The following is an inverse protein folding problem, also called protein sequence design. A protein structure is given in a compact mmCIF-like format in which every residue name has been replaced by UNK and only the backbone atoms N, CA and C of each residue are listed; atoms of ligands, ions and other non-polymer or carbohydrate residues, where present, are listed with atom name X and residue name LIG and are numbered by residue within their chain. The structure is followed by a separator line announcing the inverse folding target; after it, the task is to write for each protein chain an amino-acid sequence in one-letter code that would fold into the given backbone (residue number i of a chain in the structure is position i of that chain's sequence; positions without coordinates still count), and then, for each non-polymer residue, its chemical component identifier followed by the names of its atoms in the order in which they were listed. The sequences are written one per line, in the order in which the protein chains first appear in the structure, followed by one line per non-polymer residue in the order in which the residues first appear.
data_IF_928904994135
#
_entry.id   IF_928904994135
#
_cell.length_a   1.000
_cell.length_b   1.000
_cell.length_c   1.000
_cell.angle_alpha   90.00
_cell.angle_beta   90.00
_cell.angle_gamma   90.00
#
_symmetry.space_group_name_H-M   'P 1'
#
loop_
_entity.id
_entity.type
_entity.pdbx_description
1 polymer ?
#
# COMPACT_ATOMS: atom_id res chain seq x y z
N UNK A 1 35.14 -36.21 -54.36
CA UNK A 1 35.14 -36.11 -55.90
C UNK A 1 35.08 -34.71 -56.31
N UNK A 2 35.56 -33.70 -56.86
CA UNK A 2 35.66 -32.53 -57.70
C UNK A 2 34.36 -32.09 -58.91
N UNK A 3 33.63 -31.17 -58.29
CA UNK A 3 32.67 -30.79 -59.23
C UNK A 3 32.12 -29.57 -59.53
N UNK A 4 33.42 -28.30 -59.66
CA UNK A 4 32.93 -26.99 -60.21
C UNK A 4 32.32 -27.12 -61.52
N UNK A 5 31.34 -25.96 -62.05
CA UNK A 5 30.88 -24.88 -63.15
C UNK A 5 29.89 -24.53 -63.35
N UNK A 6 29.83 -23.32 -63.38
CA UNK A 6 29.06 -21.98 -63.44
C UNK A 6 28.20 -22.15 -64.82
N UNK A 7 27.15 -21.42 -64.65
CA UNK A 7 26.36 -20.98 -65.88
C UNK A 7 25.76 -19.43 -65.08
N UNK A 8 26.01 -18.31 -65.42
CA UNK A 8 25.71 -16.97 -65.61
C UNK A 8 24.67 -17.02 -66.87
N UNK A 9 23.10 -16.45 -66.41
CA UNK A 9 22.20 -16.39 -67.56
C UNK A 9 20.98 -15.20 -66.90
N UNK A 10 21.25 -13.82 -67.52
CA UNK A 10 20.24 -13.14 -66.95
C UNK A 10 19.49 -12.89 -68.07
N UNK A 11 17.88 -12.67 -67.69
CA UNK A 11 16.99 -12.37 -69.00
C UNK A 11 15.93 -11.13 -68.48
N UNK A 12 16.43 -10.16 -68.78
CA UNK A 12 15.65 -8.83 -68.97
C UNK A 12 14.29 -9.52 -69.30
N UNK A 13 12.78 -9.05 -68.96
CA UNK A 13 11.35 -8.49 -69.44
C UNK A 13 10.19 -9.47 -69.27
N UNK A 14 9.68 -8.34 -68.40
CA UNK A 14 8.70 -7.71 -68.81
C UNK A 14 7.02 -7.70 -68.14
N UNK A 15 7.37 -5.96 -67.70
CA UNK A 15 6.44 -5.47 -66.63
C UNK A 15 4.98 -5.35 -67.51
N UNK A 16 3.96 -5.86 -66.95
CA UNK A 16 2.40 -5.13 -66.94
C UNK A 16 1.22 -5.68 -66.27
N UNK A 17 1.12 -5.65 -64.80
CA UNK A 17 -0.54 -5.45 -64.39
C UNK A 17 -1.33 -6.86 -64.23
N UNK A 18 -1.51 -6.61 -62.84
CA UNK A 18 -2.81 -6.63 -61.97
C UNK A 18 -2.87 -7.46 -60.55
N UNK A 19 -3.01 -6.31 -59.61
CA UNK A 19 -2.82 -6.20 -58.40
C UNK A 19 -3.38 -5.46 -57.20
N UNK A 20 -4.75 -4.87 -56.95
CA UNK A 20 -5.58 -4.79 -56.21
C UNK A 20 -4.54 -3.72 -55.11
N UNK A 21 -5.34 -2.41 -55.73
CA UNK A 21 -5.83 -1.43 -54.52
C UNK A 21 -6.71 -1.88 -53.69
N UNK A 22 -5.74 -2.22 -52.67
CA UNK A 22 -6.59 -2.38 -51.10
C UNK A 22 -7.20 -0.98 -51.01
N UNK A 23 -8.15 -0.50 -51.56
CA UNK A 23 -9.53 0.20 -50.75
C UNK A 23 -9.64 -0.15 -49.44
N UNK A 24 -9.35 -0.09 -48.20
CA UNK A 24 -9.80 -0.04 -47.01
C UNK A 24 -11.29 0.29 -46.81
N UNK A 25 -12.47 -0.55 -47.14
CA UNK A 25 -13.16 0.29 -46.97
C UNK A 25 -13.87 -0.02 -45.43
N UNK A 26 -13.35 1.12 -44.46
CA UNK A 26 -13.89 1.30 -43.46
C UNK A 26 -14.92 1.60 -43.02
N UNK A 27 -16.21 0.52 -43.36
CA UNK A 27 -17.20 0.12 -42.29
C UNK A 27 -17.26 0.00 -40.97
N UNK A 28 -17.18 0.97 -40.03
CA UNK A 28 -17.35 0.90 -38.83
C UNK A 28 -17.97 2.18 -38.50
N UNK A 29 -19.57 1.99 -39.02
CA UNK A 29 -20.66 2.94 -38.47
C UNK A 29 -20.73 2.24 -36.87
N UNK A 30 -19.92 3.47 -36.17
CA UNK A 30 -20.07 3.38 -34.36
C UNK A 30 -20.89 5.01 -34.63
N UNK A 31 -22.34 4.94 -34.87
CA UNK A 31 -22.79 6.34 -34.28
C UNK A 31 -22.46 6.53 -32.71
N UNK A 32 -22.19 7.82 -32.38
CA UNK A 32 -22.38 8.32 -30.97
C UNK A 32 -23.09 7.83 -30.12
N UNK A 33 -22.49 7.06 -29.03
CA UNK A 33 -22.90 6.95 -27.76
C UNK A 33 -21.52 7.47 -27.52
N UNK A 34 -21.96 9.05 -26.03
CA UNK A 34 -20.60 9.21 -25.51
C UNK A 34 -20.54 8.51 -24.28
N UNK A 35 -19.83 7.51 -24.29
CA UNK A 35 -19.58 6.93 -22.95
C UNK A 35 -18.76 8.11 -22.11
N UNK A 36 -19.51 8.46 -21.54
CA UNK A 36 -18.87 9.05 -20.32
C UNK A 36 -17.74 8.61 -19.47
N UNK A 37 -16.72 9.00 -19.24
CA UNK A 37 -15.46 8.92 -18.43
C UNK A 37 -15.99 8.47 -17.17
N UNK A 38 -16.22 7.67 -16.56
CA UNK A 38 -16.89 7.22 -15.46
C UNK A 38 -15.73 5.93 -14.72
N UNK A 39 -14.59 5.93 -14.87
CA UNK A 39 -13.69 5.52 -13.88
C UNK A 39 -14.04 5.94 -12.75
N UNK A 40 -14.75 5.82 -12.28
CA UNK A 40 -15.11 5.64 -10.50
C UNK A 40 -13.92 4.43 -10.11
N UNK A 41 -13.21 4.54 -8.50
CA UNK A 41 -13.46 2.85 -8.00
C UNK A 41 -14.28 2.54 -8.66
N UNK A 42 -14.07 0.78 -8.50
CA UNK A 42 -15.34 -0.40 -8.81
C UNK A 42 -15.11 -1.29 -7.02
N UNK A 43 -16.35 -1.27 -6.30
CA UNK A 43 -15.91 -1.63 -5.39
C UNK A 43 -15.35 -3.55 -5.12
N UNK A 44 -14.76 -3.83 -4.02
CA UNK A 44 -13.98 -5.16 -4.31
C UNK A 44 -14.81 -5.89 -4.38
N UNK A 45 -15.02 -7.43 -5.46
CA UNK A 45 -16.45 -8.13 -5.73
C UNK A 45 -16.10 -8.84 -3.63
N UNK A 46 -17.24 -9.43 -3.27
CA UNK A 46 -17.57 -10.05 -1.98
C UNK A 46 -18.13 -9.54 -0.75
N UNK A 47 -17.90 -8.59 -1.42
CA UNK A 47 -17.66 -7.91 0.36
C UNK A 47 -18.59 -6.89 0.61
N UNK A 48 -20.10 -6.14 -0.18
CA UNK A 48 -20.87 -5.87 0.18
C UNK A 48 -22.00 -5.84 1.71
N UNK A 49 -21.75 -4.97 2.39
CA UNK A 49 -22.89 -5.11 3.20
C UNK A 49 -24.50 -5.18 3.21
N UNK A 50 -25.13 -6.11 3.78
CA UNK A 50 -26.73 -6.19 3.21
C UNK A 50 -27.75 -4.77 2.86
N UNK A 51 -26.90 -4.02 3.66
CA UNK A 51 -27.58 -2.67 3.45
C UNK A 51 -26.43 -1.19 2.43
N UNK A 52 -25.70 -2.03 2.11
CA UNK A 52 -24.99 -1.12 0.78
C UNK A 52 -23.89 -0.40 1.38
N UNK A 53 -24.06 -0.20 2.83
CA UNK A 53 -23.13 0.36 3.88
C UNK A 53 -21.56 0.04 3.62
N UNK A 54 -20.58 0.93 3.62
CA UNK A 54 -19.22 0.04 3.54
C UNK A 54 -18.94 -0.25 5.19
N UNK A 55 -19.43 0.17 5.97
CA UNK A 55 -19.21 0.02 7.26
C UNK A 55 -19.95 -0.31 8.07
N UNK A 56 -20.52 -1.09 8.82
CA UNK A 56 -21.35 -1.53 9.50
C UNK A 56 -21.02 -1.55 11.12
N UNK A 57 -21.92 -0.73 11.89
CA UNK A 57 -21.27 -0.94 13.66
C UNK A 57 -22.28 -1.70 14.49
N UNK A 58 -21.91 -2.57 15.17
CA UNK A 58 -22.64 -3.12 16.14
C UNK A 58 -22.00 -2.90 17.54
N UNK A 59 -23.43 -3.05 18.92
CA UNK A 59 -22.72 -3.05 19.98
C UNK A 59 -22.08 -4.15 20.68
N UNK A 60 -20.96 -4.51 21.60
CA UNK A 60 -20.60 -5.77 22.04
C UNK A 60 -19.77 -5.50 22.66
N UNK A 61 -19.98 -6.68 24.35
CA UNK A 61 -19.69 -6.13 25.70
C UNK A 61 -19.86 -4.48 25.82
N UNK A 62 -20.60 -3.67 26.15
CA UNK A 62 -20.32 -2.26 25.92
C UNK A 62 -19.58 -1.43 25.44
N UNK A 63 -19.07 -1.40 23.74
CA UNK A 63 -18.13 -1.08 23.17
C UNK A 63 -19.01 -1.03 21.61
N UNK A 64 -18.75 -0.33 20.95
CA UNK A 64 -18.85 0.06 19.35
C UNK A 64 -18.19 -1.12 18.54
N UNK A 65 -17.74 -2.40 18.39
CA UNK A 65 -17.32 -2.59 16.99
C UNK A 65 -17.61 -2.01 15.53
N UNK A 66 -16.74 -1.89 14.82
CA UNK A 66 -16.94 -1.95 13.55
C UNK A 66 -16.17 -2.52 12.58
N UNK A 67 -17.34 -3.29 11.54
CA UNK A 67 -16.71 -3.90 10.39
C UNK A 67 -16.73 -3.12 9.44
N UNK A 68 -15.95 -2.76 8.67
CA UNK A 68 -15.36 -2.41 7.27
C UNK A 68 -15.67 -3.42 6.21
N UNK A 69 -16.43 -3.81 5.26
CA UNK A 69 -16.83 -4.67 4.41
C UNK A 69 -16.31 -3.99 3.41
N UNK A 70 -15.80 -5.29 2.30
CA UNK A 70 -15.31 -4.53 1.17
C UNK A 70 -13.69 -4.20 0.95
N UNK A 71 -12.94 -4.53 1.77
CA UNK A 71 -11.48 -3.75 2.29
C UNK A 71 -11.63 -2.25 2.14
N UNK A 72 -12.56 -1.68 2.57
CA UNK A 72 -12.34 -0.37 3.00
C UNK A 72 -12.75 0.40 1.67
N UNK A 73 -12.82 -0.18 0.41
CA UNK A 73 -13.36 0.58 -0.45
C UNK A 73 -14.57 0.89 -0.69
N UNK A 74 -14.87 2.58 -0.34
CA UNK A 74 -15.85 3.43 -0.79
C UNK A 74 -16.12 3.97 -1.67
N UNK A 75 -16.39 2.90 -2.59
CA UNK A 75 -17.06 4.10 -4.51
C UNK A 75 -18.13 4.95 -3.87
N UNK A 76 -18.31 5.91 -3.46
CA UNK A 76 -19.21 6.67 -3.38
C UNK A 76 -19.75 7.36 -4.60
N UNK A 77 -20.46 7.44 -5.27
CA UNK A 77 -20.91 7.74 -6.60
C UNK A 77 -20.95 9.41 -6.16
N UNK A 78 -20.17 10.68 -6.37
CA UNK A 78 -20.13 11.98 -5.67
C UNK A 78 -19.17 12.05 -6.55
N UNK A 79 -18.44 12.09 -7.83
CA UNK A 79 -17.50 12.44 -8.79
C UNK A 79 -18.38 13.49 -9.68
N UNK A 80 -19.34 14.12 -9.03
CA UNK A 80 -19.64 15.27 -9.99
C UNK A 80 -19.77 16.55 -9.50
N UNK A 81 -18.81 16.70 -9.28
CA UNK A 81 -18.45 18.49 -8.99
C UNK A 81 -17.12 18.43 -8.17
N UNK A 82 -15.84 18.57 -9.08
CA UNK A 82 -14.42 19.40 -9.25
C UNK A 82 -13.76 19.12 -10.16
N UNK A 83 -14.33 18.54 -11.41
CA UNK A 83 -13.80 18.48 -12.57
C UNK A 83 -12.77 20.62 -12.99
N UNK A 84 -12.80 20.69 -12.32
CA UNK A 84 -11.72 22.48 -11.81
C UNK A 84 -10.38 22.50 -11.43
N UNK A 85 -10.20 21.11 -10.39
CA UNK A 85 -8.43 21.58 -10.14
C UNK A 85 -7.42 20.39 -10.71
N UNK A 86 -7.80 19.48 -11.36
CA UNK A 86 -6.92 18.71 -11.78
C UNK A 86 -5.75 19.13 -12.84
N UNK A 87 -5.61 20.43 -13.39
CA UNK A 87 -4.50 21.19 -13.77
C UNK A 87 -3.88 21.87 -13.22
N UNK A 88 -3.85 22.06 -11.69
CA UNK A 88 -2.91 22.79 -10.87
C UNK A 88 -2.08 21.73 -10.20
N UNK A 89 -1.87 20.63 -9.95
CA UNK A 89 -1.01 19.92 -9.27
C UNK A 89 0.27 19.67 -9.85
N UNK A 90 0.57 20.11 -11.11
CA UNK A 90 2.01 20.01 -11.54
C UNK A 90 2.37 21.08 -11.26
N UNK A 91 1.96 22.03 -10.64
CA UNK A 91 2.38 23.17 -10.41
C UNK A 91 2.36 23.74 -8.63
N UNK A 92 2.83 22.31 -8.12
CA UNK A 92 2.56 22.42 -6.80
C UNK A 92 3.62 21.88 -6.07
N UNK A 93 4.56 22.70 -4.66
CA UNK A 93 5.72 21.78 -3.95
C UNK A 93 5.34 21.49 -3.17
N UNK A 94 5.83 20.56 -1.83
CA UNK A 94 6.20 20.59 -0.86
C UNK A 94 6.89 21.29 0.35
N UNK A 95 6.52 21.44 1.01
CA UNK A 95 6.94 22.43 1.62
C UNK A 95 7.26 22.12 3.59
N UNK A 96 8.21 21.58 4.11
CA UNK A 96 8.53 21.69 5.35
C UNK A 96 8.68 22.02 6.20
N UNK A 97 8.65 22.39 7.38
CA UNK A 97 9.37 23.30 8.20
C UNK A 97 10.98 22.86 9.04
N UNK A 98 12.13 23.94 8.76
CA UNK A 98 13.90 23.22 8.63
C UNK A 98 13.73 22.93 10.09
N UNK A 99 14.48 21.78 10.40
CA UNK A 99 14.92 21.23 11.49
C UNK A 99 16.11 22.02 12.15
N UNK A 100 17.05 22.30 10.99
CA UNK A 100 18.46 22.52 11.25
C UNK A 100 18.89 24.42 12.13
N UNK A 101 17.53 25.18 11.86
CA UNK A 101 17.35 25.91 12.57
C UNK A 101 17.14 26.02 14.05
N UNK A 102 16.25 25.32 14.51
CA UNK A 102 16.11 24.66 15.84
C UNK A 102 16.57 24.16 16.79
N UNK A 103 18.24 23.38 15.91
CA UNK A 103 19.22 22.65 17.16
C UNK A 103 20.17 23.90 17.19
N UNK A 104 20.31 24.52 18.52
CA UNK A 104 21.26 24.94 18.67
C UNK A 104 22.17 24.11 19.93
N UNK A 105 23.53 24.32 19.06
CA UNK A 105 24.48 23.42 20.22
C UNK A 105 24.56 22.13 19.73
N UNK A 106 24.79 21.28 18.62
CA UNK A 106 24.87 20.31 18.63
C UNK A 106 26.14 19.86 19.00
N UNK A 107 26.25 19.07 20.11
CA UNK A 107 27.61 18.46 20.16
C UNK A 107 28.68 17.84 19.66
N UNK A 108 29.75 17.98 19.25
CA UNK A 108 30.24 17.60 18.40
C UNK A 108 30.43 15.74 18.21
N UNK A 109 30.14 15.15 19.14
CA UNK A 109 30.02 13.92 19.51
C UNK A 109 28.62 13.41 18.83
N UNK A 110 27.99 13.99 18.95
CA UNK A 110 26.68 13.55 17.95
C UNK A 110 26.50 14.11 16.64
N UNK A 111 27.31 14.98 15.95
CA UNK A 111 27.32 15.84 14.36
C UNK A 111 27.26 14.85 13.81
N UNK A 112 28.20 13.75 13.70
CA UNK A 112 27.65 12.96 11.99
C UNK A 112 26.55 12.07 12.08
N UNK A 113 25.75 11.70 13.83
CA UNK A 113 24.44 11.32 13.33
C UNK A 113 23.20 12.17 13.46
N UNK A 114 23.32 13.50 13.84
CA UNK A 114 22.64 14.59 13.24
C UNK A 114 22.46 15.02 12.10
N UNK A 115 23.68 14.67 11.21
CA UNK A 115 23.83 15.36 9.81
C UNK A 115 23.35 14.48 8.85
N UNK A 116 23.57 12.84 9.15
CA UNK A 116 22.90 11.59 8.16
C UNK A 116 20.83 12.21 8.53
N UNK A 117 20.83 12.34 9.50
CA UNK A 117 19.03 12.49 9.61
C UNK A 117 18.65 13.81 9.04
N UNK A 118 19.51 14.84 9.20
CA UNK A 118 19.06 16.09 8.35
C UNK A 118 19.28 15.60 6.83
N UNK A 119 19.95 14.99 6.19
CA UNK A 119 19.90 14.72 4.91
C UNK A 119 18.97 13.40 4.49
N UNK A 120 18.24 12.63 5.46
CA UNK A 120 17.38 11.70 5.36
C UNK A 120 16.43 12.92 5.05
N UNK A 121 15.72 13.63 6.50
CA UNK A 121 14.73 14.96 6.25
C UNK A 121 14.37 15.34 4.68
N UNK A 122 15.93 15.90 3.84
CA UNK A 122 15.47 16.20 2.92
C UNK A 122 15.69 15.14 1.64
N UNK A 123 15.86 13.58 1.49
CA UNK A 123 15.51 13.30 1.28
C UNK A 123 14.10 12.79 1.00
N UNK A 124 13.68 12.62 2.11
CA UNK A 124 12.23 12.00 2.53
C UNK A 124 11.19 13.55 1.63
N UNK A 125 11.24 14.82 1.69
CA UNK A 125 11.07 15.61 1.08
C UNK A 125 10.90 15.77 -0.30
N UNK A 126 12.26 15.52 -1.12
CA UNK A 126 12.44 15.00 -2.69
C UNK A 126 11.52 13.89 -3.08
N UNK A 127 11.78 12.90 -1.87
CA UNK A 127 10.58 11.25 -2.66
C UNK A 127 9.28 11.65 -2.16
N UNK A 128 8.87 12.62 -1.35
CA UNK A 128 7.16 12.97 -1.56
C UNK A 128 6.74 13.99 -2.69
N UNK A 129 8.11 14.99 -3.06
CA UNK A 129 7.32 16.14 -4.13
C UNK A 129 7.52 14.67 -5.33
N UNK A 130 8.28 13.97 -5.98
CA UNK A 130 8.45 13.15 -6.89
C UNK A 130 6.65 12.55 -6.80
N UNK A 131 6.47 12.17 -5.93
CA UNK A 131 5.60 10.93 -5.40
C UNK A 131 3.86 12.03 -6.07
N UNK A 132 4.24 13.52 -5.58
CA UNK A 132 2.99 14.52 -5.75
C UNK A 132 3.05 15.01 -7.69
N UNK A 133 4.15 15.22 -8.09
CA UNK A 133 4.49 14.90 -9.20
C UNK A 133 3.81 13.59 -10.10
N UNK A 134 3.85 12.76 -9.43
CA UNK A 134 3.50 11.58 -10.27
C UNK A 134 2.00 11.00 -9.83
N UNK A 135 1.34 11.34 -9.31
CA UNK A 135 -0.06 11.09 -8.39
C UNK A 135 -0.96 11.87 -9.36
N UNK A 136 -0.89 12.49 -10.95
CA UNK A 136 -2.15 13.40 -11.50
C UNK A 136 -3.16 12.07 -11.60
N UNK A 137 -4.05 12.52 -11.06
CA UNK A 137 -5.28 11.82 -11.15
C UNK A 137 -5.44 10.34 -11.01
N UNK A 138 -4.79 10.72 -9.62
CA UNK A 138 -4.67 9.25 -8.75
C UNK A 138 -5.66 9.82 -7.65
N UNK A 139 -7.13 8.96 -7.10
CA UNK A 139 -7.28 9.21 -5.67
C UNK A 139 -8.89 10.46 -5.80
N UNK A 140 -8.51 10.39 -4.63
CA UNK A 140 -10.05 11.25 -4.05
C UNK A 140 -9.57 12.83 -3.65
N UNK A 141 -10.68 13.23 -2.84
CA UNK A 141 -9.87 14.82 -2.62
C UNK A 141 -9.30 15.05 -1.44
N UNK A 142 -9.10 14.13 -0.60
CA UNK A 142 -8.26 13.49 0.75
C UNK A 142 -7.14 12.61 0.02
N UNK A 143 -6.62 12.52 -1.03
CA UNK A 143 -5.41 11.76 -1.48
C UNK A 143 -3.93 12.46 -1.20
N UNK A 144 -3.78 13.76 -1.51
CA UNK A 144 -2.22 14.19 -1.01
C UNK A 144 -2.41 14.51 0.26
N UNK A 145 -3.05 14.74 1.30
CA UNK A 145 -3.17 14.60 2.63
C UNK A 145 -2.68 13.18 3.34
N UNK A 146 -3.63 12.29 2.70
CA UNK A 146 -3.50 11.15 3.23
C UNK A 146 -2.28 10.12 2.73
N UNK A 147 -2.09 10.10 1.42
CA UNK A 147 -0.94 8.92 1.23
C UNK A 147 0.44 9.98 0.96
N UNK A 148 0.42 11.55 0.92
CA UNK A 148 2.00 12.00 0.69
C UNK A 148 2.36 12.82 1.91
N UNK A 149 1.50 13.53 2.37
CA UNK A 149 1.41 14.31 3.85
C UNK A 149 1.35 13.55 4.96
N UNK A 150 0.57 12.69 5.47
CA UNK A 150 0.73 12.06 6.55
C UNK A 150 2.00 11.07 6.17
N UNK A 151 2.21 10.56 5.37
CA UNK A 151 3.50 9.64 6.04
C UNK A 151 4.63 10.35 5.82
N UNK A 152 4.57 11.12 5.31
CA UNK A 152 6.21 11.96 5.54
C UNK A 152 6.10 12.84 6.47
N UNK A 153 4.88 13.48 7.34
CA UNK A 153 5.05 13.54 8.77
C UNK A 153 5.72 12.58 9.81
N UNK A 154 4.96 11.10 9.29
CA UNK A 154 5.30 9.98 10.31
C UNK A 154 7.00 10.16 9.86
N UNK A 155 7.55 9.68 8.89
CA UNK A 155 8.94 9.17 7.91
C UNK A 155 9.56 11.01 9.15
N UNK A 156 9.16 11.95 9.22
CA UNK A 156 9.88 13.23 9.43
C UNK A 156 9.76 12.80 10.79
N UNK A 157 8.73 12.57 11.79
CA UNK A 157 8.94 12.71 13.36
C UNK A 157 9.65 11.87 13.60
N UNK A 158 10.21 10.50 13.17
CA UNK A 158 11.07 8.98 13.46
C UNK A 158 12.18 10.07 13.29
N UNK A 159 12.49 10.67 12.19
CA UNK A 159 13.91 11.20 11.84
C UNK A 159 14.16 12.25 12.89
N UNK A 160 13.20 12.75 13.17
CA UNK A 160 13.67 14.00 14.17
C UNK A 160 13.65 13.67 15.90
N UNK A 161 12.97 12.94 15.74
CA UNK A 161 13.13 11.78 17.48
C UNK A 161 14.92 11.21 17.52
N UNK A 162 15.72 10.82 16.28
CA UNK A 162 16.81 10.31 15.87
C UNK A 162 17.38 10.97 16.57
N UNK A 163 17.59 13.09 15.84
CA UNK A 163 18.00 13.83 15.90
C UNK A 163 18.03 13.93 17.57
N UNK A 164 16.93 13.71 18.16
CA UNK A 164 16.76 14.82 19.46
C UNK A 164 17.58 13.60 20.59
N UNK A 165 17.47 12.28 20.23
CA UNK A 165 18.30 10.96 20.59
C UNK A 165 19.62 10.98 20.79
N UNK A 166 20.46 11.24 19.47
CA UNK A 166 21.57 11.43 19.71
C UNK A 166 22.39 12.77 20.40
N UNK A 167 21.48 13.98 20.29
CA UNK A 167 22.10 15.03 21.18
C UNK A 167 21.58 14.07 22.77
N UNK A 168 20.75 13.89 22.70
CA UNK A 168 20.15 13.63 23.75
C UNK A 168 21.29 12.84 24.91
N UNK A 169 21.83 11.86 24.41
CA UNK A 169 23.03 10.80 24.17
C UNK A 169 24.45 11.11 25.18
N UNK A 170 24.54 12.72 24.96
CA UNK A 170 25.83 13.14 25.11
C UNK A 170 25.51 14.62 25.27
N UNK A 171 24.47 15.26 25.42
CA UNK A 171 24.20 16.47 25.92
C UNK A 171 22.77 16.77 26.17
N UNK A 172 22.37 17.87 26.68
CA UNK A 172 20.93 18.39 27.22
C UNK A 172 19.62 17.90 25.33
N UNK A 173 18.67 17.62 25.62
CA UNK A 173 18.00 16.48 24.94
C UNK A 173 17.29 18.19 24.09
N UNK A 174 17.30 18.22 23.00
CA UNK A 174 15.94 19.40 22.59
C UNK A 174 14.58 19.16 22.48
N UNK A 175 14.17 20.11 22.91
CA UNK A 175 12.50 19.90 23.29
C UNK A 175 11.26 20.47 21.95
N UNK A 176 10.67 19.83 21.79
CA UNK A 176 9.09 20.48 20.71
C UNK A 176 9.75 20.19 19.48
N UNK A 177 10.89 19.22 19.37
CA UNK A 177 11.04 19.63 17.62
C UNK A 177 10.37 18.29 16.78
N UNK A 178 9.15 17.86 17.76
CA UNK A 178 7.88 17.15 16.60
C UNK A 178 7.43 18.06 15.81
N UNK A 179 6.93 19.26 16.47
CA UNK A 179 6.08 19.85 15.65
C UNK A 179 6.52 20.66 14.46
N UNK A 180 7.75 20.45 14.24
CA UNK A 180 8.43 20.48 12.49
C UNK A 180 8.24 19.67 11.69
N UNK A 181 7.13 18.28 11.96
CA UNK A 181 7.53 16.95 11.31
C UNK A 181 6.09 17.81 9.79
N UNK A 182 5.28 18.19 10.66
CA UNK A 182 4.05 18.75 9.16
C UNK A 182 4.71 19.41 8.40
N UNK A 183 4.53 18.87 6.88
CA UNK A 183 4.90 19.67 6.19
C UNK A 183 3.34 20.17 5.20
N UNK A 184 3.64 20.95 4.33
CA UNK A 184 2.23 21.50 3.54
C UNK A 184 2.20 21.74 2.13
N UNK A 185 1.32 21.94 0.95
CA UNK A 185 1.46 22.40 -0.55
C UNK A 185 1.64 23.74 -0.57
N UNK A 186 2.84 23.70 -1.58
CA UNK A 186 2.56 25.70 -1.58
C UNK A 186 2.37 25.42 -2.91
N UNK A 187 2.31 26.97 -4.29
CA UNK A 187 1.78 26.96 -5.19
C UNK A 187 3.03 26.97 -5.88
N UNK A 188 3.71 26.31 -6.90
CA UNK A 188 4.92 26.58 -7.68
C UNK A 188 4.73 27.48 -8.44
N UNK A 189 5.39 28.60 -8.15
CA UNK A 189 5.97 29.98 -8.96
C UNK A 189 6.41 29.71 -10.10
N UNK A 190 6.09 29.40 -11.29
CA UNK A 190 7.08 29.53 -12.48
C UNK A 190 7.31 30.83 -12.32
N UNK A 191 8.29 31.68 -12.43
CA UNK A 191 9.34 32.37 -12.51
C UNK A 191 10.16 32.63 -13.84
N UNK A 192 9.35 33.24 -14.71
CA UNK A 192 9.98 33.24 -16.03
C UNK A 192 9.87 34.84 -16.80
N UNK A 193 10.13 35.78 -16.13
CA UNK A 193 11.28 36.95 -16.22
C UNK A 193 10.77 38.39 -15.75
N UNK A 194 11.59 39.13 -15.28
CA UNK A 194 12.75 40.40 -15.98
C UNK A 194 13.95 40.54 -15.37
N UNK A 195 14.74 40.37 -16.32
CA UNK A 195 16.43 41.33 -16.40
C UNK A 195 17.24 41.27 -15.06
N UNK A 196 18.29 40.67 -15.48
CA UNK A 196 19.40 41.24 -14.88
C UNK A 196 20.95 40.92 -14.85
N UNK A 197 21.48 40.18 -15.20
CA UNK A 197 22.93 39.74 -15.91
C UNK A 197 23.82 39.12 -15.16
N UNK A 198 24.52 38.38 -15.52
CA UNK A 198 25.94 38.18 -15.20
C UNK A 198 26.53 36.46 -14.94
N UNK A 199 27.15 35.75 -16.63
CA UNK A 199 27.97 35.27 -17.24
C UNK A 199 28.93 33.67 -16.32
N UNK A 200 28.96 32.61 -16.71
CA UNK A 200 30.54 32.02 -17.42
C UNK A 200 30.77 30.96 -16.39
N UNK A 201 30.71 29.83 -17.16
CA UNK A 201 30.80 28.35 -17.20
C UNK A 201 32.18 27.87 -17.06
N UNK A 202 33.39 26.72 -17.42
CA UNK A 202 31.98 25.22 -17.69
C UNK A 202 33.38 24.41 -16.46
N UNK A 203 32.68 23.41 -16.66
CA UNK A 203 33.27 22.11 -16.05
C UNK A 203 34.35 21.33 -16.68
N UNK A 204 34.75 19.82 -15.71
CA UNK A 204 35.42 19.09 -16.31
C UNK A 204 35.69 17.48 -15.72
N UNK A 205 35.59 16.61 -16.18
CA UNK A 205 35.52 14.79 -15.84
C UNK A 205 35.91 14.01 -16.01
N UNK A 206 36.02 13.43 -14.65
CA UNK A 206 36.66 11.54 -15.04
C UNK A 206 38.26 11.15 -14.97
N UNK A 207 38.50 10.42 -14.64
CA UNK A 207 38.08 8.27 -14.11
C UNK A 207 39.26 8.05 -13.33
N UNK A 208 38.88 6.44 -12.65
CA UNK A 208 39.77 5.52 -12.59
C UNK A 208 40.22 5.31 -11.20
N UNK A 209 39.90 3.99 -10.69
CA UNK A 209 39.82 2.38 -10.94
C UNK A 209 39.59 1.55 -9.49
N UNK A 210 38.65 0.59 -8.87
CA UNK A 210 38.45 -0.32 -7.98
C UNK A 210 39.13 -1.58 -8.42
N UNK A 211 39.31 -2.49 -7.24
CA UNK A 211 38.54 -3.41 -7.36
C UNK A 211 38.32 -4.36 -5.96
N UNK A 212 37.86 -5.71 -5.72
CA UNK A 212 36.44 -6.29 -4.94
C UNK A 212 36.08 -7.20 -3.64
N UNK A 213 35.05 -8.09 -3.48
CA UNK A 213 34.01 -7.28 -2.89
C UNK A 213 33.67 -8.18 -1.48
N UNK A 214 33.06 -7.55 -0.32
CA UNK A 214 32.34 -8.45 0.58
C UNK A 214 30.90 -8.28 0.02
N UNK A 215 30.21 -9.48 -0.08
CA UNK A 215 28.99 -10.58 -0.74
C UNK A 215 28.06 -10.33 0.48
N UNK A 216 27.38 -8.96 0.23
CA UNK A 216 25.89 -9.08 0.66
C UNK A 216 24.99 -8.77 -0.61
N UNK A 217 23.79 -9.53 -0.99
CA UNK A 217 22.50 -9.18 -1.51
C UNK A 217 22.34 -8.14 -1.38
N UNK A 218 21.39 -7.34 -2.38
CA UNK A 218 21.27 -5.86 -2.29
C UNK A 218 20.21 -6.12 -1.19
N UNK A 219 20.57 -5.01 -0.26
CA UNK A 219 19.19 -4.83 0.66
C UNK A 219 17.93 -3.91 0.09
N UNK A 220 17.83 -3.38 -1.19
CA UNK A 220 17.18 -3.24 -2.07
C UNK A 220 16.63 -4.09 -3.01
N UNK A 221 15.30 -4.34 -3.12
CA UNK A 221 14.82 -4.58 -4.52
C UNK A 221 15.56 -3.55 -5.76
N UNK A 222 16.65 -3.90 -6.71
CA UNK A 222 17.23 -3.28 -7.58
C UNK A 222 16.68 -3.69 -8.75
N UNK A 223 16.93 -2.63 -9.67
CA UNK A 223 16.24 -2.63 -10.93
C UNK A 223 17.61 -3.73 -12.16
N UNK A 224 17.29 -5.29 -12.02
CA UNK A 224 18.32 -5.69 -12.99
C UNK A 224 17.66 -7.36 -12.87
N UNK A 225 16.59 -7.66 -12.26
CA UNK A 225 16.31 -9.20 -12.09
C UNK A 225 14.82 -9.63 -13.25
N UNK A 226 14.78 -8.57 -14.13
CA UNK A 226 13.74 -8.61 -14.80
C UNK A 226 12.14 -8.73 -14.06
N UNK A 227 11.90 -8.57 -13.04
CA UNK A 227 10.83 -7.79 -12.13
C UNK A 227 10.77 -6.90 -11.98
N UNK A 228 9.49 -6.41 -11.83
CA UNK A 228 8.87 -5.07 -12.30
C UNK A 228 9.50 -4.50 -10.92
N UNK A 229 9.67 -3.61 -9.96
CA UNK A 229 9.89 -2.86 -8.41
C UNK A 229 8.33 -3.08 -8.34
N UNK A 230 8.33 -3.52 -6.82
CA UNK A 230 6.69 -3.10 -6.16
C UNK A 230 6.00 -2.07 -6.52
N UNK A 231 4.81 -1.57 -7.19
CA UNK A 231 4.42 -0.06 -7.24
C UNK A 231 3.77 0.22 -6.07
N UNK A 232 3.74 -0.56 -4.75
CA UNK A 232 2.80 -0.71 -3.82
C UNK A 232 1.28 -1.04 -3.85
N UNK A 233 1.22 -1.84 -5.05
CA UNK A 233 -0.54 -2.33 -5.77
C UNK A 233 -0.21 -3.76 -5.73
N UNK A 234 -1.08 -4.85 -5.12
CA UNK A 234 -1.28 -5.91 -5.52
C UNK A 234 -0.92 -6.96 -6.80
N UNK A 235 0.18 -6.32 -7.41
CA UNK A 235 0.34 -6.72 -8.61
C UNK A 235 1.45 -8.07 -8.41
N UNK A 236 0.83 -9.56 -8.83
CA UNK A 236 2.10 -10.44 -8.98
C UNK A 236 3.27 -9.78 -9.97
N UNK A 237 4.23 -10.92 -9.17
CA UNK A 237 5.77 -10.79 -10.23
C UNK A 237 6.50 -9.30 -9.94
N UNK A 238 6.69 -9.10 -8.77
CA UNK A 238 7.27 -7.41 -8.21
C UNK A 238 8.45 -7.68 -7.37
N UNK A 239 9.20 -6.74 -7.43
CA UNK A 239 10.27 -6.88 -6.55
C UNK A 239 9.98 -6.13 -5.47
N UNK A 240 10.30 -6.68 -4.03
CA UNK A 240 9.57 -5.47 -2.55
C UNK A 240 10.73 -5.74 -1.50
N UNK A 241 11.02 -4.51 -1.19
CA UNK A 241 11.83 -3.53 -0.15
C UNK A 241 11.35 -3.75 0.84
N UNK A 242 11.74 -3.81 2.10
CA UNK A 242 10.54 -4.84 3.26
C UNK A 242 10.65 -3.94 4.29
N UNK A 243 9.43 -2.63 4.29
CA UNK A 243 9.15 -1.49 5.99
C UNK A 243 8.55 -2.80 6.58
N UNK A 244 9.31 -3.79 7.30
CA UNK A 244 8.07 -4.44 7.94
C UNK A 244 7.81 -3.82 9.60
N UNK A 245 8.36 -3.19 10.22
CA UNK A 245 8.47 -2.60 11.15
C UNK A 245 8.66 -2.82 12.42
N UNK A 246 8.16 -2.81 13.68
CA UNK A 246 8.19 -2.71 14.79
C UNK A 246 7.90 -4.62 15.17
N UNK A 247 8.47 -5.16 15.69
CA UNK A 247 8.23 -6.51 16.12
C UNK A 247 7.70 -6.62 17.83
N UNK A 248 6.74 -7.29 17.87
CA UNK A 248 7.06 -7.72 19.98
C UNK A 248 7.61 -8.88 19.92
N UNK A 249 8.02 -8.93 21.34
CA UNK A 249 8.61 -9.88 22.27
C UNK A 249 7.53 -11.29 22.18
N UNK A 250 7.73 -12.49 22.05
CA UNK A 250 7.66 -13.72 22.04
C UNK A 250 5.64 -13.28 22.86
N UNK A 251 5.91 -13.31 24.02
CA UNK A 251 4.85 -13.08 25.19
C UNK A 251 3.94 -12.10 24.50
N UNK A 252 4.56 -11.13 23.83
CA UNK A 252 3.64 -10.10 23.63
C UNK A 252 3.50 -9.94 22.38
N UNK A 253 3.58 -11.44 21.18
CA UNK A 253 3.01 -11.23 20.40
C UNK A 253 1.30 -11.40 19.96
N UNK A 254 0.83 -11.36 18.84
CA UNK A 254 -0.65 -11.11 18.84
C UNK A 254 -1.05 -13.02 18.28
N UNK A 255 -1.70 -13.77 18.67
CA UNK A 255 -2.60 -14.60 18.88
C UNK A 255 -4.26 -14.28 18.52
N UNK A 256 -4.71 -15.06 17.95
CA UNK A 256 -6.31 -15.63 17.25
C UNK A 256 -6.50 -16.86 17.22
N UNK A 257 -7.44 -16.88 17.32
CA UNK A 257 -8.66 -17.74 17.58
C UNK A 257 -10.29 -17.64 17.22
N UNK A 258 -10.47 -18.28 16.57
CA UNK A 258 -12.11 -18.97 16.23
C UNK A 258 -12.78 -19.81 17.52
N UNK A 259 -12.98 -19.54 17.98
CA UNK A 259 -14.06 -19.78 19.36
C UNK A 259 -14.91 -20.66 19.29
N UNK A 260 -16.02 -20.32 18.39
CA UNK A 260 -17.27 -20.88 18.41
C UNK A 260 -17.60 -20.46 16.28
N UNK A 261 -18.01 -21.24 15.59
CA UNK A 261 -18.62 -21.03 14.34
C UNK A 261 -19.38 -22.23 14.16
N UNK A 262 -20.43 -22.50 13.46
CA UNK A 262 -21.54 -23.30 12.81
C UNK A 262 -20.93 -24.45 11.96
N UNK A 263 -20.89 -25.64 12.23
CA UNK A 263 -20.45 -26.88 10.73
C UNK A 263 -21.40 -27.04 9.70
N UNK A 264 -22.44 -26.36 9.99
CA UNK A 264 -23.64 -26.60 8.60
C UNK A 264 -24.50 -25.10 9.02
N UNK A 265 -24.90 -24.56 7.68
CA UNK A 265 -25.69 -23.54 7.62
C UNK A 265 -27.02 -23.94 6.26
N UNK A 266 -27.72 -23.15 6.49
CA UNK A 266 -28.66 -23.17 4.87
C UNK A 266 -28.38 -22.19 4.38
N UNK A 267 -28.46 -22.37 3.14
CA UNK A 267 -28.79 -21.25 2.22
C UNK A 267 -28.63 -19.55 2.42
N UNK A 268 -28.38 -19.05 2.20
CA UNK A 268 -28.25 -17.58 2.68
C UNK A 268 -28.99 -17.36 4.33
N UNK A 269 -28.72 -18.76 5.15
CA UNK A 269 -28.77 -18.64 6.74
C UNK A 269 -28.01 -17.66 7.46
N UNK A 270 -28.48 -16.74 8.36
CA UNK A 270 -27.50 -15.92 8.96
C UNK A 270 -26.92 -16.66 9.65
N UNK A 271 -24.93 -16.73 10.34
CA UNK A 271 -24.62 -17.26 11.07
C UNK A 271 -23.58 -16.32 11.67
N UNK A 272 -23.01 -16.77 12.98
CA UNK A 272 -21.96 -16.17 13.89
C UNK A 272 -20.85 -16.67 13.94
N UNK A 273 -19.59 -16.12 13.92
CA UNK A 273 -17.94 -16.47 14.43
C UNK A 273 -17.83 -15.92 15.74
N UNK A 274 -17.49 -16.84 16.44
CA UNK A 274 -16.89 -16.41 17.55
C UNK A 274 -15.52 -15.80 17.84
N UNK A 275 -14.93 -15.01 17.47
CA UNK A 275 -13.33 -14.54 17.39
C UNK A 275 -12.30 -13.92 18.67
N UNK A 276 -11.74 -14.94 19.32
CA UNK A 276 -10.62 -14.55 20.11
C UNK A 276 -9.49 -14.24 19.65
N UNK A 277 -9.00 -12.84 20.15
CA UNK A 277 -7.41 -11.78 20.03
C UNK A 277 -6.85 -12.14 20.91
N UNK A 278 -5.61 -12.04 21.07
CA UNK A 278 -5.13 -11.87 22.31
C UNK A 278 -3.72 -10.97 22.00
N UNK A 279 -3.37 -9.91 22.60
CA UNK A 279 -2.00 -9.44 22.55
C UNK A 279 -2.27 -8.52 21.10
N UNK A 280 -3.22 -7.89 20.84
CA UNK A 280 -3.66 -7.28 19.60
C UNK A 280 -4.26 -6.20 19.77
N UNK A 281 -4.47 -4.92 19.77
CA UNK A 281 -5.17 -3.53 19.84
C UNK A 281 -5.25 -3.60 18.57
N UNK A 282 -6.90 -3.50 18.92
CA UNK A 282 -7.75 -3.17 17.70
C UNK A 282 -7.78 -1.80 17.36
N UNK A 283 -7.37 -0.64 17.06
CA UNK A 283 -7.36 0.83 16.76
C UNK A 283 -6.64 1.51 15.42
N UNK A 284 -6.66 0.24 14.56
CA UNK A 284 -5.34 0.99 13.80
C UNK A 284 -5.70 -0.20 12.21
N UNK A 285 -7.32 0.43 12.14
CA UNK A 285 -7.52 0.17 10.15
C UNK A 285 -7.27 0.99 9.49
N UNK A 286 -6.36 1.32 8.38
CA UNK A 286 -6.38 2.05 7.71
C UNK A 286 -6.67 1.40 6.22
N UNK A 287 -8.08 1.87 6.03
CA UNK A 287 -9.05 1.49 4.73
C UNK A 287 -7.81 1.47 3.41
N UNK A 288 -8.81 0.48 2.72
CA UNK A 288 -7.37 -0.44 1.44
C UNK A 288 -7.89 1.62 0.05
N UNK A 289 -8.84 1.21 0.45
CA UNK A 289 -9.60 2.65 -0.75
C UNK A 289 -9.42 3.92 -0.49
N UNK A 290 -8.76 4.00 0.85
CA UNK A 290 -8.36 5.56 1.14
C UNK A 290 -6.90 5.66 0.75
N UNK A 291 -6.11 4.64 0.27
CA UNK A 291 -4.79 4.37 0.22
C UNK A 291 -3.78 4.02 1.24
N UNK A 292 -4.24 3.10 2.29
CA UNK A 292 -4.02 3.12 3.46
C UNK A 292 -2.99 1.68 3.47
N UNK A 293 -3.23 0.83 2.29
CA UNK A 293 -2.87 -0.57 3.04
C UNK A 293 -1.44 -0.91 2.63
N UNK A 294 -0.53 0.22 2.06
CA UNK A 294 0.84 0.19 2.36
C UNK A 294 1.76 1.37 2.57
N UNK A 295 0.81 2.59 3.45
CA UNK A 295 1.87 3.44 3.96
C UNK A 295 1.95 3.34 5.57
N UNK A 296 1.91 2.32 6.26
CA UNK A 296 2.13 2.25 7.00
C UNK A 296 2.83 0.84 7.55
N UNK A 297 3.75 1.08 8.64
CA UNK A 297 4.59 -0.63 9.14
C UNK A 297 3.86 -0.83 10.17
N UNK A 298 4.10 -1.89 10.42
CA UNK A 298 3.52 -2.75 11.89
C UNK A 298 4.34 -1.64 13.07
N UNK A 299 3.39 -1.64 14.27
CA UNK A 299 3.59 -0.47 15.53
C UNK A 299 3.55 -0.99 16.43
N UNK A 300 3.99 -0.97 17.77
CA UNK A 300 3.53 -1.49 19.04
C UNK A 300 3.12 -0.16 19.84
N UNK A 301 2.10 -0.74 20.72
CA UNK A 301 2.14 0.76 22.33
C UNK A 301 3.09 0.26 23.25
N UNK A 302 2.77 1.54 24.17
CA UNK A 302 3.42 1.48 24.95
C UNK A 302 4.16 0.05 25.67
N UNK A 303 3.00 -0.89 25.56
CA UNK A 303 2.84 -2.22 26.77
C UNK A 303 3.49 -3.32 25.66
N UNK A 304 4.40 -3.14 24.15
CA UNK A 304 5.09 -3.99 23.42
C UNK A 304 3.83 -4.85 22.99
N UNK A 305 2.77 -4.28 22.54
CA UNK A 305 1.23 -4.80 22.36
C UNK A 305 1.46 -4.61 20.37
N UNK A 306 1.03 -5.46 19.48
CA UNK A 306 0.60 -4.65 18.38
C UNK A 306 -0.63 -3.79 18.13
N UNK A 307 -0.12 -3.22 17.26
CA UNK A 307 -1.45 -2.10 17.14
C UNK A 307 -2.18 -2.46 15.87
N UNK A 308 -3.38 -2.92 15.33
CA UNK A 308 -3.88 -3.16 13.94
C UNK A 308 -5.53 -3.21 14.25
N UNK A 309 -5.90 -4.55 13.53
CA UNK A 309 -7.16 -4.96 13.39
C UNK A 309 -7.21 -6.59 12.88
N UNK A 310 -8.06 -6.91 12.73
CA UNK A 310 -8.37 -8.37 12.70
C UNK A 310 -9.37 -8.52 11.37
N UNK A 311 -9.10 -9.22 10.47
CA UNK A 311 -10.02 -9.97 9.15
C UNK A 311 -10.86 -10.80 9.66
N UNK A 312 -12.00 -11.04 8.60
CA UNK A 312 -12.62 -12.10 8.94
C UNK A 312 -13.15 -12.46 7.51
N UNK A 313 -13.29 -13.96 6.28
CA UNK A 313 -13.67 -14.04 5.25
C UNK A 313 -14.49 -15.15 5.11
N UNK A 314 -14.77 -15.72 4.44
CA UNK A 314 -15.39 -16.84 3.68
C UNK A 314 -15.51 -16.77 2.16
N UNK A 315 -14.43 -17.85 1.99
CA UNK A 315 -14.56 -18.42 0.39
C UNK A 315 -15.11 -19.64 0.04
N UNK A 316 -15.88 -20.03 -1.14
CA UNK A 316 -16.12 -20.93 -1.43
C UNK A 316 -14.97 -22.34 -1.62
N UNK A 317 -14.82 -23.43 -1.63
CA UNK A 317 -13.94 -24.22 -1.75
C UNK A 317 -14.47 -25.28 -3.01
N UNK A 318 -13.68 -25.05 -4.01
CA UNK A 318 -14.04 -26.20 -5.30
C UNK A 318 -13.88 -27.66 -4.78
N UNK A 319 -12.93 -28.05 -3.96
CA UNK A 319 -12.31 -29.52 -3.29
C UNK A 319 -11.26 -29.08 -2.00
N UNK A 320 -11.35 -29.87 -1.47
CA UNK A 320 -10.76 -29.69 0.02
C UNK A 320 -9.19 -30.33 -0.15
N UNK A 321 -8.81 -30.50 -1.32
CA UNK A 321 -7.42 -31.29 -1.34
C UNK A 321 -6.40 -30.74 -1.86
N UNK A 322 -6.63 -29.69 -2.62
CA UNK A 322 -5.82 -28.49 -3.32
C UNK A 322 -5.87 -27.18 -3.00
N UNK A 323 -5.06 -26.52 -2.69
CA UNK A 323 -5.01 -25.18 -2.34
C UNK A 323 -6.26 -24.57 -3.47
N UNK A 324 -7.04 -23.57 -2.87
CA UNK A 324 -7.99 -22.66 -4.01
C UNK A 324 -7.12 -21.86 -4.84
N UNK A 325 -7.31 -21.84 -5.77
CA UNK A 325 -7.54 -20.48 -6.61
C UNK A 325 -7.21 -19.15 -5.83
N UNK A 326 -6.26 -17.95 -5.81
CA UNK A 326 -6.78 -17.23 -5.06
C UNK A 326 -7.19 -15.68 -5.58
N UNK A 327 -7.36 -15.75 -6.87
CA UNK A 327 -7.74 -14.81 -7.97
C UNK A 327 -9.16 -14.23 -7.30
N UNK A 328 -10.64 -15.38 -6.72
CA UNK A 328 -11.70 -15.24 -6.54
C UNK A 328 -11.63 -14.20 -5.28
N UNK A 329 -12.55 -13.25 -5.29
CA UNK A 329 -12.87 -12.53 -4.13
C UNK A 329 -13.99 -13.69 -2.76
N UNK A 330 -13.66 -13.62 -2.07
CA UNK A 330 -14.48 -14.75 -0.62
C UNK A 330 -15.98 -13.87 -0.97
N UNK A 331 -16.56 -14.82 -0.56
CA UNK A 331 -18.22 -15.28 -0.58
C UNK A 331 -18.62 -14.21 0.50
N UNK A 332 -17.81 -13.97 1.72
CA UNK A 332 -17.68 -12.75 2.90
C UNK A 332 -16.76 -12.45 3.33
N UNK A 333 -16.26 -11.16 3.33
CA UNK A 333 -15.33 -10.24 3.83
C UNK A 333 -15.89 -9.31 4.93
N UNK A 334 -15.29 -9.15 6.12
CA UNK A 334 -14.94 -7.75 6.70
C UNK A 334 -13.60 -7.72 7.67
N UNK A 335 -13.16 -6.33 7.70
CA UNK A 335 -12.29 -6.12 8.18
C UNK A 335 -12.21 -5.59 9.86
N UNK A 336 -12.06 -5.95 11.37
CA UNK A 336 -12.96 -5.79 12.43
C UNK A 336 -11.99 -4.52 13.34
N UNK A 337 -12.80 -3.46 13.43
CA UNK A 337 -12.03 -2.87 15.25
C UNK A 337 -12.80 -2.37 15.95
N UNK A 338 -12.43 -1.92 17.18
CA UNK A 338 -13.51 -1.63 17.93
C UNK A 338 -12.92 -0.64 18.80
N UNK A 339 -11.68 0.01 18.74
CA UNK A 339 -10.70 0.15 19.74
C UNK A 339 -10.28 -0.48 20.93
N UNK A 340 -10.58 -1.79 20.55
CA UNK A 340 -10.29 -2.27 22.26
C UNK A 340 -8.62 -3.61 21.98
N UNK A 341 -9.02 -4.69 23.05
CA UNK A 341 -7.87 -5.45 22.72
C UNK A 341 -6.74 -4.80 23.79
N UNK A 342 -6.02 -5.94 24.15
CA UNK A 342 -5.27 -6.17 25.43
C UNK A 342 -4.37 -7.46 25.38
N UNK A 343 -3.65 -7.33 26.84
CA UNK A 343 -2.68 -8.34 26.72
C UNK A 343 -3.69 -10.19 27.52
N UNK A 344 -4.94 -9.87 27.77
CA UNK A 344 -5.81 -10.77 27.74
C UNK A 344 -6.48 -11.17 26.84
N UNK A 345 -7.18 -12.44 26.32
CA UNK A 345 -8.07 -12.82 25.89
C UNK A 345 -9.01 -12.14 25.33
N UNK A 346 -9.63 -11.89 24.55
CA UNK A 346 -10.97 -10.56 24.45
C UNK A 346 -12.07 -11.08 22.81
N UNK A 347 -12.77 -11.34 22.91
CA UNK A 347 -13.83 -12.02 22.05
C UNK A 347 -14.76 -11.25 21.07
N UNK A 348 -14.75 -11.21 19.97
CA UNK A 348 -16.20 -10.29 19.29
C UNK A 348 -16.64 -11.32 18.56
N UNK A 349 -17.59 -10.82 18.23
CA UNK A 349 -18.84 -11.71 17.06
C UNK A 349 -18.75 -11.33 15.83
N UNK A 350 -18.71 -12.23 15.15
CA UNK A 350 -18.26 -11.67 13.41
C UNK A 350 -19.91 -11.80 13.04
N UNK A 351 -20.74 -11.23 12.63
CA UNK A 351 -22.25 -11.41 11.82
C UNK A 351 -22.24 -11.91 10.03
N UNK A 352 -22.09 -13.28 9.66
CA UNK A 352 -22.53 -13.22 8.38
C UNK A 352 -23.68 -13.70 8.08
N UNK A 353 -23.78 -12.65 7.09
CA UNK A 353 -25.31 -12.21 6.43
C UNK A 353 -25.84 -13.86 6.30
N UNK A 354 -25.70 -14.54 5.86
CA UNK A 354 -25.53 -15.71 4.98
C UNK A 354 -24.49 -16.02 3.76
N UNK A 355 -24.23 -17.15 3.24
CA UNK A 355 -23.81 -17.57 2.28
C UNK A 355 -24.65 -17.83 0.95
N UNK A 356 -24.92 -17.32 -0.30
CA UNK A 356 -25.49 -17.98 -1.33
C UNK A 356 -25.32 -19.30 -1.77
N UNK A 357 -23.73 -19.85 -2.03
CA UNK A 357 -23.50 -21.25 -2.80
C UNK A 357 -23.89 -22.03 -2.17
N UNK A 358 -24.34 -23.39 -2.65
CA UNK A 358 -24.06 -24.36 -1.62
C UNK A 358 -22.76 -24.79 -1.98
N UNK A 359 -22.22 -25.85 -1.06
CA UNK A 359 -20.69 -26.21 -1.18
C UNK A 359 -20.08 -26.14 0.68
N UNK A 360 -18.97 -26.13 0.37
CA UNK A 360 -18.35 -26.18 1.67
C UNK A 360 -17.05 -25.05 1.64
N UNK A 361 -17.38 -24.33 2.65
CA UNK A 361 -16.63 -22.73 2.80
C UNK A 361 -15.80 -22.74 3.77
N UNK A 362 -14.31 -22.14 3.46
CA UNK A 362 -12.96 -21.94 4.32
C UNK A 362 -13.44 -20.49 4.99
N UNK A 363 -13.71 -20.26 6.57
CA UNK A 363 -14.51 -19.35 6.96
C UNK A 363 -12.95 -19.06 7.57
N UNK A 364 -12.34 -18.34 7.65
CA UNK A 364 -11.14 -17.76 7.99
C UNK A 364 -10.83 -16.21 8.80
N UNK A 365 -10.08 -16.34 9.95
CA UNK A 365 -9.94 -15.07 10.51
C UNK A 365 -8.40 -15.16 10.87
N UNK A 366 -7.81 -13.50 10.73
CA UNK A 366 -6.64 -13.36 11.18
C UNK A 366 -6.34 -11.58 11.38
N UNK A 367 -5.07 -11.95 12.34
CA UNK A 367 -4.26 -10.52 12.87
C UNK A 367 -3.95 -9.56 11.20
N UNK A 368 -4.53 -8.44 11.44
CA UNK A 368 -3.75 -7.14 10.57
C UNK A 368 -3.13 -6.39 11.57
N UNK A 369 -1.43 -6.17 11.06
CA UNK A 369 -1.24 -4.76 11.66
C UNK A 369 -1.42 -3.57 10.85
N UNK A 370 -1.11 -2.32 10.88
CA UNK A 370 -2.06 -1.22 10.08
C UNK A 370 -1.86 -1.40 8.20
N UNK A 371 -0.43 -2.32 7.84
CA UNK A 371 -0.60 -2.38 6.21
C UNK A 371 -1.43 -4.16 5.94
N UNK A 372 -1.94 -4.46 6.81
CA UNK A 372 -2.92 -5.38 6.83
C UNK A 372 -2.16 -6.53 6.73
N UNK A 373 -1.02 -6.96 7.10
CA UNK A 373 -0.05 -7.73 6.81
C UNK A 373 -0.45 -8.57 8.33
N UNK A 374 -0.28 -10.25 8.41
CA UNK A 374 0.04 -10.71 9.79
C UNK A 374 1.18 -10.25 9.73
N UNK A 375 0.59 -9.89 11.54
CA UNK A 375 1.85 -8.91 12.18
C UNK A 375 2.99 -10.03 12.35
N UNK A 376 4.70 -9.73 12.01
CA UNK A 376 5.34 -10.20 11.81
C UNK A 376 5.74 -11.02 13.57
N UNK A 377 6.11 -12.48 13.33
CA UNK A 377 6.54 -12.86 15.02
C UNK A 377 7.73 -12.92 14.95
N UNK A 378 8.39 -12.65 16.30
CA UNK A 378 9.71 -12.87 17.00
C UNK A 378 10.98 -14.02 16.14
N UNK A 379 9.85 -14.62 15.97
CA UNK A 379 10.63 -16.22 15.42
C UNK A 379 9.76 -17.04 14.61
N UNK A 380 10.28 -17.56 13.80
CA UNK A 380 9.36 -18.26 12.89
C UNK A 380 8.57 -19.69 13.03
N UNK A 381 9.06 -20.18 14.21
CA UNK A 381 8.28 -21.40 15.37
C UNK A 381 7.15 -20.90 15.71
N UNK A 382 6.70 -19.81 15.39
CA UNK A 382 6.03 -19.47 16.09
C UNK A 382 4.78 -19.34 15.45
N UNK A 383 2.75 -20.05 16.12
CA UNK A 383 1.93 -19.65 15.15
C UNK A 383 1.55 -18.41 14.90
N UNK A 384 1.75 -18.06 13.78
CA UNK A 384 0.88 -16.86 13.30
C UNK A 384 -0.96 -16.40 14.18
N UNK A 385 -1.03 -15.38 14.51
CA UNK A 385 -2.77 -15.23 14.50
C UNK A 385 -3.22 -14.96 13.55
N UNK A 386 -3.65 -16.43 13.39
CA UNK A 386 -4.66 -16.96 12.19
C UNK A 386 -5.72 -18.11 12.66
N UNK A 387 -6.95 -18.12 12.14
CA UNK A 387 -7.37 -19.48 12.32
C UNK A 387 -8.43 -19.69 11.25
N UNK A 388 -8.58 -21.01 10.97
CA UNK A 388 -9.59 -21.13 10.13
C UNK A 388 -10.66 -22.02 10.45
N UNK A 389 -12.15 -22.07 9.54
CA UNK A 389 -13.25 -23.63 9.99
C UNK A 389 -13.24 -23.65 8.72
N UNK A 390 -14.29 -25.13 8.54
CA UNK A 390 -15.12 -25.59 7.86
C UNK A 390 -16.57 -25.11 7.74
N UNK A 391 -17.40 -24.40 7.07
CA UNK A 391 -18.72 -24.23 6.93
C UNK A 391 -19.38 -25.09 6.11
N UNK A 392 -20.33 -26.22 6.17
CA UNK A 392 -20.65 -26.62 4.88
C UNK A 392 -22.31 -26.08 4.48
N UNK A 393 -22.29 -25.36 3.78
CA UNK A 393 -23.74 -24.57 3.28
C UNK A 393 -24.56 -25.45 2.32
N UNK A 394 -25.49 -26.27 3.00
CA UNK A 394 -26.65 -26.93 2.42
C UNK A 394 -28.33 -26.58 2.14
#
# INVERSE_FOLDING_TARGET
MTGRHKRILAVVGTLVVFGGIITVTQVSSAEGERRASSRGCQPAPGGQAPNGQNVTTTQQNGRTVRNYWGDGQACTTSAQTTAQNSNSQASQTIVCPSVEDRLQNVPAAAQAEVDRNLALLETQIAEANQRLATSAGQGGPNFVQNAILGPLASKRTAAIDRIAIAIGRVGQRPNNLNGLATCTLAAGNNNGGNNGGGNNQPATTAPTTAPPPLDFGPDECSEGNGLQIHDGFQNGNRCVDTEMGEVGNADTNPSLLITSAPRNVGVNEPFVIRVSTRNLVRDRFLPAGQGGYYVDMSILNAQGLVRGHFHTSCRLLNNTNNAPDPAPAPAFFVATEDGGGNAQPDTIEIRVPGLAQRGTFQCASWAGDASHRIPMMQRANQQPAFDAVRVQVR
#
